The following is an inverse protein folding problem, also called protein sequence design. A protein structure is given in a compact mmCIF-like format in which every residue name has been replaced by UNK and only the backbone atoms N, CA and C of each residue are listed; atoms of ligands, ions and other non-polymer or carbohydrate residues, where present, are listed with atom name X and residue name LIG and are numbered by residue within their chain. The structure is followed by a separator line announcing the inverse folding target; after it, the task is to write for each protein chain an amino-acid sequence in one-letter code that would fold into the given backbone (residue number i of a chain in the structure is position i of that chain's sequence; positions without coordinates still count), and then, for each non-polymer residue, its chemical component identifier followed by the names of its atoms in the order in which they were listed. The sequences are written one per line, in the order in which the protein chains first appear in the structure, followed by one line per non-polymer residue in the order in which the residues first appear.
data_IF_598961391249
#
_entry.id   IF_598961391249
#
_cell.length_a   1.000
_cell.length_b   1.000
_cell.length_c   1.000
_cell.angle_alpha   90.00
_cell.angle_beta   90.00
_cell.angle_gamma   90.00
#
_symmetry.space_group_name_H-M   'P 1'
#
loop_
_entity.id
_entity.type
_entity.pdbx_description
1 polymer ?
#
# COMPACT_ATOMS: atom_id res chain seq x y z
N UNK A 1 -29.48 -5.21 41.72
CA UNK A 1 -29.09 -6.34 40.72
C UNK A 1 -29.28 -5.74 38.88
N UNK A 2 -29.87 -4.82 38.69
CA UNK A 2 -30.34 -4.05 37.70
C UNK A 2 -29.24 -3.01 37.05
N UNK A 3 -28.61 -2.65 37.98
CA UNK A 3 -27.51 -1.53 38.03
C UNK A 3 -26.41 -2.04 37.32
N UNK A 4 -26.09 -3.23 37.57
CA UNK A 4 -24.41 -3.61 37.61
C UNK A 4 -24.28 -5.12 35.63
N UNK A 5 -25.93 -5.07 35.22
CA UNK A 5 -26.39 -5.25 33.87
C UNK A 5 -25.71 -4.99 33.19
N UNK A 6 -26.07 -3.47 32.84
CA UNK A 6 -26.04 -2.47 32.11
C UNK A 6 -24.28 -1.68 31.82
N UNK A 7 -23.55 -1.63 32.60
CA UNK A 7 -22.26 -1.88 32.43
C UNK A 7 -21.27 -2.48 32.14
N UNK A 8 -22.01 -4.02 31.91
CA UNK A 8 -21.33 -4.75 31.07
C UNK A 8 -21.60 -5.05 29.56
N UNK A 9 -23.11 -4.75 29.43
CA UNK A 9 -23.55 -4.60 28.25
C UNK A 9 -23.24 -3.34 26.91
N UNK A 10 -22.64 -2.20 27.69
CA UNK A 10 -22.02 -1.04 27.10
C UNK A 10 -20.43 -1.55 26.99
N UNK A 11 -19.65 -2.36 27.71
CA UNK A 11 -18.35 -2.40 26.86
C UNK A 11 -18.48 -3.98 25.86
N UNK A 12 -19.35 -4.49 25.75
CA UNK A 12 -19.77 -5.57 25.11
C UNK A 12 -19.89 -5.30 23.71
N UNK A 13 -20.30 -3.89 23.21
CA UNK A 13 -20.69 -3.10 22.11
C UNK A 13 -19.62 -2.46 21.60
N UNK A 14 -18.13 -2.19 22.51
CA UNK A 14 -16.90 -1.89 22.03
C UNK A 14 -15.61 -2.76 21.61
N UNK A 15 -16.20 -4.28 21.27
CA UNK A 15 -15.26 -5.31 21.36
C UNK A 15 -15.51 -6.09 20.33
N UNK A 16 -16.34 -5.31 19.58
CA UNK A 16 -17.09 -6.11 18.21
C UNK A 16 -16.34 -6.19 17.00
N UNK A 17 -15.62 -5.16 17.24
CA UNK A 17 -14.42 -4.99 15.82
C UNK A 17 -13.20 -5.42 15.84
N UNK A 18 -13.43 -6.49 15.18
CA UNK A 18 -11.73 -7.11 14.47
C UNK A 18 -12.12 -8.72 14.79
N UNK A 19 -11.30 -9.07 13.37
CA UNK A 19 -11.49 -10.41 13.72
C UNK A 19 -12.27 -11.86 13.29
N UNK A 20 -13.04 -12.64 12.33
CA UNK A 20 -14.29 -13.36 12.85
C UNK A 20 -13.58 -15.00 13.17
N UNK A 21 -12.35 -15.24 13.62
CA UNK A 21 -11.83 -16.42 14.30
C UNK A 21 -12.13 -16.15 15.52
N UNK A 22 -11.59 -14.75 16.12
CA UNK A 22 -11.37 -14.59 17.67
C UNK A 22 -12.26 -14.06 18.14
N UNK A 23 -13.73 -14.06 17.23
CA UNK A 23 -14.86 -13.61 17.88
C UNK A 23 -15.90 -14.67 17.61
N UNK A 24 -15.80 -15.98 17.65
CA UNK A 24 -16.08 -17.40 17.69
C UNK A 24 -15.39 -17.45 19.05
N UNK A 25 -14.08 -18.36 19.31
CA UNK A 25 -13.35 -18.48 20.35
C UNK A 25 -13.54 -17.34 21.82
N UNK A 26 -14.30 -16.19 21.82
CA UNK A 26 -14.06 -15.65 22.51
C UNK A 26 -15.67 -15.25 23.22
N UNK A 27 -16.49 -15.93 22.45
CA UNK A 27 -18.31 -16.42 22.18
C UNK A 27 -18.34 -17.55 23.08
N UNK A 28 -17.51 -18.55 22.75
CA UNK A 28 -17.14 -19.64 23.20
C UNK A 28 -16.26 -19.84 24.67
N UNK A 29 -15.59 -18.95 25.06
CA UNK A 29 -14.98 -18.84 26.49
C UNK A 29 -16.01 -18.14 27.46
N UNK A 30 -16.83 -16.96 27.08
CA UNK A 30 -18.11 -16.64 27.74
C UNK A 30 -19.10 -16.61 27.90
N UNK A 31 -19.82 -18.10 26.99
CA UNK A 31 -20.25 -19.00 27.29
C UNK A 31 -20.35 -20.11 28.90
N UNK A 32 -18.86 -20.35 28.29
CA UNK A 32 -17.97 -21.32 28.93
C UNK A 32 -18.18 -20.66 30.80
N UNK A 33 -17.83 -19.75 30.79
CA UNK A 33 -17.79 -18.76 32.29
C UNK A 33 -18.97 -18.58 32.85
N UNK A 34 -20.72 -17.84 31.76
CA UNK A 34 -21.80 -17.71 32.30
C UNK A 34 -22.13 -18.88 33.04
N UNK A 35 -22.34 -20.46 31.94
CA UNK A 35 -22.50 -21.72 32.79
C UNK A 35 -22.21 -22.03 33.90
N UNK A 36 -20.27 -21.40 34.19
CA UNK A 36 -19.66 -22.12 35.44
C UNK A 36 -20.34 -21.56 36.81
N UNK A 37 -20.75 -19.82 36.31
CA UNK A 37 -21.31 -18.53 37.61
C UNK A 37 -22.89 -19.32 37.62
N UNK A 38 -23.73 -20.03 36.20
CA UNK A 38 -24.80 -20.81 36.85
C UNK A 38 -24.92 -21.96 38.33
N UNK A 39 -23.84 -22.71 37.77
CA UNK A 39 -23.05 -23.38 38.98
C UNK A 39 -22.71 -22.82 40.51
N UNK A 40 -22.29 -21.88 40.41
CA UNK A 40 -21.50 -21.49 41.63
C UNK A 40 -22.68 -21.34 42.45
N UNK A 41 -24.01 -20.92 42.22
CA UNK A 41 -25.35 -20.75 43.45
C UNK A 41 -26.12 -22.16 43.79
N UNK A 42 -25.16 -23.10 43.09
CA UNK A 42 -25.75 -24.47 43.66
C UNK A 42 -24.89 -25.30 44.57
N UNK A 43 -23.48 -24.74 45.06
CA UNK A 43 -22.31 -25.37 45.71
C UNK A 43 -22.34 -25.49 47.28
N UNK A 44 -22.23 -26.32 47.92
CA UNK A 44 -22.12 -26.26 49.42
C UNK A 44 -20.65 -25.47 49.94
N UNK A 45 -20.32 -24.49 50.73
CA UNK A 45 -19.81 -23.90 51.27
C UNK A 45 -18.35 -24.51 51.44
N UNK A 46 -18.27 -25.94 51.36
CA UNK A 46 -16.88 -26.49 52.14
C UNK A 46 -16.00 -27.12 50.89
N UNK A 47 -15.94 -26.59 49.62
CA UNK A 47 -14.96 -26.81 48.80
C UNK A 47 -14.27 -25.83 48.31
N UNK A 48 -13.30 -24.96 49.66
CA UNK A 48 -12.84 -23.97 49.29
C UNK A 48 -11.87 -24.15 48.35
N UNK A 49 -11.50 -25.41 47.88
CA UNK A 49 -10.36 -25.37 46.77
C UNK A 49 -11.19 -25.24 44.80
N UNK A 50 -12.55 -25.06 44.67
CA UNK A 50 -12.91 -25.00 43.71
C UNK A 50 -13.22 -23.30 43.72
N UNK A 51 -13.62 -22.78 44.45
CA UNK A 51 -13.19 -21.32 44.98
C UNK A 51 -12.12 -20.58 44.55
N UNK A 52 -11.00 -21.16 44.70
CA UNK A 52 -9.77 -20.85 44.50
C UNK A 52 -9.24 -20.98 43.18
N UNK A 53 -9.96 -21.92 42.43
CA UNK A 53 -9.80 -22.03 41.16
C UNK A 53 -10.42 -20.79 40.02
N UNK A 54 -11.54 -20.77 40.39
CA UNK A 54 -11.99 -19.23 39.94
C UNK A 54 -11.62 -18.39 40.06
N UNK A 55 -10.98 -17.94 41.28
CA UNK A 55 -10.48 -16.71 41.21
C UNK A 55 -8.83 -16.62 41.14
N UNK A 56 -8.23 -17.96 40.37
CA UNK A 56 -7.27 -18.40 39.36
C UNK A 56 -7.22 -18.10 38.03
N UNK A 57 -8.22 -18.42 37.57
CA UNK A 57 -9.20 -18.58 36.48
C UNK A 57 -9.38 -16.98 36.17
N UNK A 58 -10.01 -16.18 36.88
CA UNK A 58 -10.55 -14.76 36.45
C UNK A 58 -9.26 -13.59 36.92
N UNK A 59 -8.27 -14.49 37.55
CA UNK A 59 -7.18 -13.13 37.25
C UNK A 59 -6.43 -13.61 35.83
N UNK A 60 -6.44 -15.04 35.49
CA UNK A 60 -5.56 -15.51 34.30
C UNK A 60 -6.06 -14.18 33.20
N UNK A 61 -8.00 -14.38 33.62
CA UNK A 61 -8.44 -13.37 31.98
C UNK A 61 -8.62 -11.97 32.47
N UNK A 62 -8.16 -11.37 33.46
CA UNK A 62 -7.28 -10.06 33.66
C UNK A 62 -6.01 -9.88 32.73
N UNK A 63 -4.97 -10.90 32.69
CA UNK A 63 -4.27 -10.55 32.15
C UNK A 63 -4.15 -11.12 31.15
N UNK A 64 -4.28 -11.65 30.70
CA UNK A 64 -4.84 -11.89 29.04
C UNK A 64 -5.27 -10.66 28.39
N UNK A 65 -6.63 -10.25 29.13
CA UNK A 65 -7.46 -8.48 28.87
C UNK A 65 -6.11 -7.65 28.18
N UNK A 66 -5.10 -7.71 29.45
CA UNK A 66 -4.43 -6.77 29.51
C UNK A 66 -3.17 -7.03 27.83
N UNK A 67 -2.74 -8.35 27.72
CA UNK A 67 -2.34 -8.71 26.65
C UNK A 67 -2.71 -8.11 25.29
N UNK A 68 -3.39 -8.29 25.76
CA UNK A 68 -5.03 -8.18 24.44
C UNK A 68 -4.64 -6.50 24.20
N UNK A 69 -5.02 -5.92 24.96
CA UNK A 69 -5.15 -4.43 24.76
C UNK A 69 -3.46 -4.06 24.06
N UNK A 70 -2.47 -4.25 24.85
CA UNK A 70 -1.12 -4.25 24.40
C UNK A 70 -1.54 -4.51 22.82
N UNK A 71 -1.21 -5.48 22.48
CA UNK A 71 -1.19 -6.25 21.04
C UNK A 71 -2.45 -5.65 20.36
N UNK A 72 -2.97 -5.06 20.93
CA UNK A 72 -4.17 -4.11 19.58
C UNK A 72 -3.44 -2.95 19.52
N UNK A 73 -3.34 -1.99 20.69
CA UNK A 73 -1.94 -0.85 19.80
C UNK A 73 -1.34 -0.96 19.68
N UNK A 74 -0.25 -2.19 19.74
CA UNK A 74 0.98 -2.72 18.29
C UNK A 74 0.23 -2.66 17.05
N UNK A 75 -0.64 -3.54 16.74
CA UNK A 75 -1.43 -3.90 15.89
C UNK A 75 -1.79 -2.41 14.84
N UNK A 76 -2.02 -1.37 15.90
CA UNK A 76 -3.00 -0.26 15.14
C UNK A 76 -1.65 1.49 15.21
N UNK A 77 -1.20 0.55 15.49
CA UNK A 77 0.09 1.38 15.53
C UNK A 77 1.08 1.26 14.19
N UNK A 78 0.98 -0.29 13.75
CA UNK A 78 1.74 -0.48 13.14
C UNK A 78 1.19 -0.52 11.47
N UNK A 79 0.03 -0.45 11.85
CA UNK A 79 -1.49 0.09 10.28
C UNK A 79 -1.31 1.23 10.22
N UNK A 80 -0.81 2.18 11.29
CA UNK A 80 -0.57 3.35 10.79
C UNK A 80 0.96 3.92 10.25
N UNK A 81 1.95 2.99 10.41
CA UNK A 81 3.49 2.96 9.76
C UNK A 81 3.11 2.84 8.56
N UNK A 82 2.19 2.06 8.23
CA UNK A 82 2.16 1.52 7.22
C UNK A 82 1.56 2.34 6.17
N UNK A 83 0.51 3.02 6.72
CA UNK A 83 -0.14 4.29 6.18
C UNK A 83 0.80 5.18 5.25
N UNK A 84 1.42 5.64 6.68
CA UNK A 84 3.02 6.62 6.47
C UNK A 84 3.64 5.78 5.31
N UNK A 85 4.36 4.71 5.54
CA UNK A 85 5.01 4.38 4.16
C UNK A 85 4.49 3.75 2.74
N UNK A 86 3.15 3.79 2.51
CA UNK A 86 2.69 4.04 1.58
C UNK A 86 2.00 5.13 1.05
N UNK A 87 1.91 5.66 1.75
CA UNK A 87 2.27 7.20 1.19
C UNK A 87 2.97 7.81 0.71
N UNK A 88 4.10 7.78 1.13
CA UNK A 88 5.13 8.36 0.74
C UNK A 88 5.84 7.30 -0.29
N UNK A 89 5.49 5.87 -0.57
CA UNK A 89 5.54 5.39 -2.10
C UNK A 89 4.71 6.09 -2.90
N UNK A 90 3.72 6.29 -2.39
CA UNK A 90 2.63 7.22 -3.69
C UNK A 90 3.16 8.01 -4.46
N UNK A 91 3.93 9.33 -3.55
CA UNK A 91 4.41 10.37 -3.60
C UNK A 91 5.80 10.12 -4.48
N UNK A 92 6.50 9.49 -4.26
CA UNK A 92 7.92 8.91 -5.17
C UNK A 92 7.60 8.20 -6.35
N UNK A 93 6.59 7.68 -6.19
CA UNK A 93 5.94 6.82 -7.88
C UNK A 93 5.16 7.93 -8.22
N UNK A 94 4.98 9.15 -7.85
CA UNK A 94 4.03 9.96 -9.02
C UNK A 94 5.23 11.25 -9.37
N UNK A 95 6.66 11.64 -8.64
CA UNK A 95 7.70 12.09 -9.32
C UNK A 95 8.35 11.33 -10.61
N UNK A 96 8.40 9.86 -10.22
CA UNK A 96 8.67 9.05 -11.32
C UNK A 96 8.13 9.39 -12.96
N UNK A 97 6.60 9.31 -12.76
CA UNK A 97 5.51 9.63 -13.36
C UNK A 97 5.97 10.84 -14.25
N UNK A 98 6.14 11.90 -13.13
CA UNK A 98 6.24 13.41 -13.85
C UNK A 98 7.79 13.18 -14.72
N UNK A 99 8.47 13.18 -14.03
CA UNK A 99 10.22 12.56 -14.83
C UNK A 99 10.12 12.49 -15.80
N UNK A 100 9.54 10.86 -16.09
CA UNK A 100 8.60 10.18 -17.60
C UNK A 100 8.17 11.50 -18.76
N UNK A 101 7.07 12.11 -17.69
CA UNK A 101 6.82 13.62 -18.78
C UNK A 101 7.48 14.44 -19.20
N UNK A 102 8.60 14.71 -18.18
CA UNK A 102 9.70 15.69 -18.80
C UNK A 102 10.51 14.84 -19.63
N UNK A 103 10.85 13.66 -19.51
CA UNK A 103 12.05 13.42 -20.12
C UNK A 103 11.29 13.15 -21.63
N UNK A 104 9.96 12.58 -21.71
CA UNK A 104 9.50 12.77 -23.03
C UNK A 104 9.45 13.92 -23.66
N UNK A 105 9.14 15.17 -23.11
CA UNK A 105 9.20 16.14 -23.80
C UNK A 105 10.31 16.64 -23.84
N UNK A 106 11.65 16.37 -23.54
CA UNK A 106 13.04 16.26 -23.85
C UNK A 106 13.64 15.62 -24.99
N UNK A 107 13.08 14.43 -25.18
CA UNK A 107 12.84 13.83 -26.41
C UNK A 107 12.18 13.88 -27.76
N UNK A 108 11.34 14.39 -27.41
CA UNK A 108 10.09 14.99 -28.68
C UNK A 108 10.30 16.33 -29.08
N UNK A 109 11.02 17.80 -28.22
CA UNK A 109 11.05 18.85 -28.22
C UNK A 109 9.66 19.83 -28.11
N UNK A 110 8.56 18.76 -27.49
CA UNK A 110 6.91 19.00 -27.75
C UNK A 110 6.66 19.46 -26.09
N UNK A 111 5.78 20.30 -25.85
CA UNK A 111 5.27 20.38 -24.76
C UNK A 111 4.05 18.99 -23.84
N UNK A 112 4.11 19.24 -23.03
CA UNK A 112 3.08 17.79 -22.46
C UNK A 112 2.20 18.03 -22.63
N UNK A 113 0.90 19.26 -22.87
CA UNK A 113 0.20 19.30 -23.26
C UNK A 113 0.01 21.02 -23.84
N UNK A 114 -0.98 20.64 -24.76
CA UNK A 114 -0.92 21.84 -25.94
C UNK A 114 -2.47 21.30 -26.63
N UNK A 115 -3.17 22.45 -26.38
CA UNK A 115 -4.41 22.76 -26.91
C UNK A 115 -4.74 22.68 -28.45
N UNK A 116 -3.88 23.37 -28.98
CA UNK A 116 -3.62 23.25 -30.20
C UNK A 116 -4.04 21.73 -31.31
N UNK A 117 -3.06 20.98 -30.38
CA UNK A 117 -3.09 20.01 -31.05
C UNK A 117 -4.40 19.23 -31.66
N UNK A 118 -4.59 18.51 -32.97
CA UNK A 118 -6.18 17.20 -33.09
C UNK A 118 -6.37 16.85 -31.45
N UNK A 119 -7.67 16.48 -31.63
CA UNK A 119 -8.46 16.41 -30.73
C UNK A 119 -7.71 14.40 -30.28
N UNK A 120 -7.82 14.60 -28.91
CA UNK A 120 -6.90 12.77 -28.58
C UNK A 120 -5.26 13.05 -28.52
N UNK A 121 -4.97 14.00 -28.81
CA UNK A 121 -3.28 14.61 -28.94
C UNK A 121 -2.83 15.57 -28.33
N UNK A 122 -3.60 16.43 -27.63
CA UNK A 122 -3.68 17.52 -26.53
C UNK A 122 -2.12 16.99 -25.73
N UNK A 123 -2.58 15.95 -25.10
CA UNK A 123 -1.71 15.23 -24.10
C UNK A 123 -0.39 14.45 -24.37
N UNK A 124 0.61 14.97 -24.24
CA UNK A 124 1.77 14.40 -25.26
C UNK A 124 1.90 12.80 -24.85
N UNK A 125 2.26 12.39 -23.45
CA UNK A 125 1.56 10.84 -23.14
C UNK A 125 0.99 9.79 -24.17
N UNK A 126 -0.15 10.13 -24.01
CA UNK A 126 -1.44 9.71 -24.86
C UNK A 126 -0.95 9.81 -26.48
N UNK A 127 -0.68 10.97 -26.93
CA UNK A 127 0.26 11.00 -28.54
C UNK A 127 0.86 10.06 -28.27
N UNK A 128 2.09 9.66 -27.71
CA UNK A 128 3.39 9.07 -27.59
C UNK A 128 3.49 7.71 -27.17
N UNK A 129 2.25 7.34 -26.51
CA UNK A 129 2.68 5.91 -25.81
C UNK A 129 2.01 4.72 -27.30
N UNK A 130 1.30 4.58 -28.10
CA UNK A 130 1.52 4.10 -29.40
C UNK A 130 3.14 3.60 -29.90
N UNK A 131 3.62 4.86 -29.73
CA UNK A 131 5.31 5.00 -30.57
C UNK A 131 6.44 4.57 -30.09
N UNK A 132 6.31 4.57 -28.35
CA UNK A 132 7.24 4.28 -27.20
C UNK A 132 7.56 2.59 -27.12
N UNK A 133 6.60 2.25 -28.32
CA UNK A 133 7.28 0.45 -27.94
C UNK A 133 7.55 0.00 -28.97
N UNK A 134 7.82 0.45 -30.09
CA UNK A 134 8.71 0.19 -31.57
C UNK A 134 10.07 1.22 -31.94
N UNK A 135 10.67 0.89 -32.22
CA UNK A 135 12.28 1.16 -32.44
C UNK A 135 12.11 2.22 -33.50
N UNK A 136 11.69 1.85 -34.53
CA UNK A 136 11.45 2.46 -35.50
C UNK A 136 10.16 3.91 -35.65
N UNK A 137 9.27 3.55 -34.84
CA UNK A 137 8.49 4.95 -34.60
C UNK A 137 9.14 5.54 -33.59
N UNK A 138 9.71 5.02 -32.62
CA UNK A 138 10.54 5.92 -31.75
C UNK A 138 11.47 7.03 -32.82
N UNK A 139 12.17 6.46 -33.66
CA UNK A 139 13.20 7.14 -34.37
C UNK A 139 12.32 8.22 -35.08
N UNK A 140 11.53 7.53 -35.78
CA UNK A 140 10.50 8.54 -36.72
C UNK A 140 9.76 9.67 -36.48
N UNK A 141 8.93 9.26 -35.37
CA UNK A 141 8.27 10.01 -34.51
C UNK A 141 8.17 10.74 -33.31
N UNK A 142 9.45 9.97 -32.56
CA UNK A 142 8.95 10.59 -31.54
C UNK A 142 10.22 11.70 -31.04
N UNK A 143 11.31 10.94 -31.79
CA UNK A 143 12.73 12.08 -31.67
C UNK A 143 12.68 13.30 -32.58
N UNK A 144 12.44 14.52 -31.29
CA UNK A 144 12.66 15.72 -32.40
C UNK A 144 13.70 15.54 -33.43
N UNK A 145 12.92 16.68 -34.65
CA UNK A 145 13.31 16.45 -35.98
C UNK A 145 14.20 17.57 -35.67
N UNK A 146 14.70 18.71 -35.01
CA UNK A 146 15.52 19.48 -35.11
C UNK A 146 17.02 18.98 -34.43
N UNK A 147 16.59 17.55 -33.92
CA UNK A 147 18.20 17.14 -33.38
C UNK A 147 18.93 16.65 -34.49
N UNK A 148 17.94 16.42 -35.80
CA UNK A 148 18.66 16.31 -37.28
C UNK A 148 19.37 14.45 -36.66
N UNK A 149 18.68 13.56 -36.16
CA UNK A 149 19.14 12.40 -36.17
C UNK A 149 21.01 12.37 -35.44
N UNK A 150 21.09 13.82 -34.68
CA UNK A 150 22.66 13.58 -33.91
C UNK A 150 22.26 12.95 -32.29
N UNK A 151 22.08 11.95 -32.37
CA UNK A 151 21.73 10.97 -31.59
C UNK A 151 22.10 9.53 -31.53
N UNK A 152 22.63 8.71 -30.84
CA UNK A 152 22.68 7.42 -31.03
C UNK A 152 21.71 6.38 -31.12
N UNK A 153 20.64 6.15 -32.27
CA UNK A 153 19.49 5.51 -32.06
C UNK A 153 19.02 4.77 -31.40
N UNK A 154 20.19 3.98 -30.64
CA UNK A 154 20.15 3.15 -29.74
C UNK A 154 20.15 3.42 -28.26
N UNK A 155 20.77 4.68 -28.15
CA UNK A 155 20.46 5.57 -26.97
C UNK A 155 19.05 5.97 -26.60
N UNK A 156 18.69 6.51 -27.93
CA UNK A 156 16.97 6.88 -27.88
C UNK A 156 15.69 5.66 -28.00
N UNK A 157 16.10 4.63 -28.29
CA UNK A 157 14.95 3.59 -28.36
C UNK A 157 15.06 3.00 -26.29
N UNK A 158 16.63 3.25 -25.90
CA UNK A 158 15.99 2.61 -24.45
C UNK A 158 15.84 3.94 -23.72
N UNK A 159 15.91 5.22 -24.35
CA UNK A 159 15.45 6.13 -23.40
C UNK A 159 13.81 6.08 -23.51
N UNK A 160 13.18 6.06 -24.45
CA UNK A 160 11.92 5.57 -25.04
C UNK A 160 10.99 4.52 -24.19
N UNK A 161 12.13 3.44 -23.73
CA UNK A 161 11.38 2.34 -23.00
C UNK A 161 11.73 2.39 -21.58
N UNK A 162 12.98 3.33 -20.75
CA UNK A 162 12.79 4.16 -19.65
C UNK A 162 12.06 4.49 -19.25
N UNK A 163 11.08 5.85 -20.45
CA UNK A 163 9.65 6.59 -20.23
C UNK A 163 8.91 5.86 -20.05
N UNK A 164 8.90 4.52 -21.10
CA UNK A 164 7.33 4.00 -21.19
C UNK A 164 7.35 3.30 -19.85
N UNK A 165 8.15 2.80 -19.21
CA UNK A 165 8.05 2.29 -17.56
C UNK A 165 7.59 3.12 -16.75
N UNK A 166 8.12 4.42 -16.93
CA UNK A 166 8.26 5.64 -15.89
C UNK A 166 6.40 6.04 -15.79
N UNK A 167 5.88 5.99 -17.09
CA UNK A 167 4.09 6.17 -17.55
C UNK A 167 3.34 5.08 -17.33
N UNK A 168 3.98 3.81 -16.30
CA UNK A 168 2.83 2.65 -15.80
C UNK A 168 1.87 3.62 -15.59
N UNK A 169 0.38 2.88 -15.68
CA UNK A 169 -0.29 3.68 -14.89
C UNK A 169 -0.85 3.09 -13.32
N UNK A 170 -0.01 2.04 -12.96
CA UNK A 170 0.04 1.61 -11.75
C UNK A 170 1.34 1.54 -11.55
N UNK A 171 1.30 2.38 -10.03
CA UNK A 171 2.41 2.83 -9.58
C UNK A 171 3.17 2.10 -9.07
N UNK A 172 3.45 0.64 -8.80
CA UNK A 172 4.46 -0.24 -8.24
C UNK A 172 5.03 -0.96 -9.40
N UNK A 173 4.37 -0.85 -10.72
CA UNK A 173 4.82 -0.96 -12.04
C UNK A 173 5.96 0.30 -12.45
N UNK A 174 5.94 0.41 -11.92
CA UNK A 174 7.40 2.42 -12.52
C UNK A 174 8.65 1.38 -11.75
N UNK A 175 9.86 2.02 -12.37
CA UNK A 175 10.73 2.08 -11.33
C UNK A 175 10.80 3.28 -10.33
N UNK A 176 11.89 2.48 -9.43
CA UNK A 176 12.11 3.43 -8.51
C UNK A 176 13.40 4.57 -9.13
N UNK A 177 13.34 5.30 -9.00
CA UNK A 177 14.27 6.65 -9.13
C UNK A 177 16.02 6.42 -9.13
N UNK A 178 16.36 5.37 -8.37
CA UNK A 178 17.52 4.49 -8.13
C UNK A 178 17.51 3.98 -9.84
N UNK A 179 16.88 3.10 -9.97
CA UNK A 179 16.87 2.64 -11.22
C UNK A 179 16.60 3.32 -12.09
N UNK A 180 16.14 4.19 -12.06
CA UNK A 180 16.30 4.92 -13.31
C UNK A 180 17.28 5.87 -13.79
N UNK A 181 18.10 6.34 -12.87
CA UNK A 181 19.21 7.22 -12.76
C UNK A 181 20.12 5.87 -13.06
N UNK A 182 20.38 4.52 -12.97
CA UNK A 182 21.21 3.37 -13.49
C UNK A 182 20.71 3.05 -14.86
N UNK A 183 19.63 3.28 -15.16
CA UNK A 183 19.18 3.56 -16.54
C UNK A 183 19.93 4.30 -17.72
N UNK A 184 19.87 5.52 -16.68
CA UNK A 184 20.32 6.75 -17.76
C UNK A 184 21.39 6.53 -17.92
N UNK A 185 22.50 6.78 -16.37
CA UNK A 185 23.99 6.17 -17.25
C UNK A 185 24.10 5.06 -18.02
N UNK A 186 23.25 4.11 -17.88
CA UNK A 186 23.67 2.66 -19.62
C UNK A 186 23.26 3.83 -19.96
N UNK A 187 22.67 4.61 -20.52
CA UNK A 187 22.21 5.18 -21.66
C UNK A 187 23.26 6.14 -22.46
N UNK A 188 23.55 7.10 -21.68
CA UNK A 188 24.95 8.40 -21.75
C UNK A 188 26.23 7.19 -21.81
N UNK A 189 26.26 6.27 -21.69
CA UNK A 189 27.79 5.40 -21.91
C UNK A 189 27.75 4.95 -23.35
N UNK A 190 26.14 5.26 -24.07
CA UNK A 190 26.04 4.55 -25.38
C UNK A 190 26.65 5.57 -26.27
N UNK A 191 27.79 5.16 -26.95
CA UNK A 191 28.66 5.88 -27.96
C UNK A 191 27.88 6.16 -29.42
N UNK A 192 27.69 7.34 -30.10
CA UNK A 192 27.32 7.37 -30.78
C UNK A 192 28.23 6.89 -32.33
N UNK A 193 27.32 5.93 -33.02
CA UNK A 193 28.01 4.47 -34.24
C UNK A 193 27.63 6.23 -35.26
N UNK A 194 29.03 6.77 -35.67
CA UNK A 194 29.21 7.59 -36.81
C UNK A 194 28.22 7.15 -38.10
#
# INVERSE_FOLDING_TARGET
MIKYGNKIAIKFKAAQEENSTVKIELQQALKQVYLLESQKNCMPKSLTTEAQKFEKVEQEVVNLKQEIVIVKAENKDLQERLKITLSELEVKQSDVYSFGVVFLEMLSGMGAFDPQRPSGQENLVEWAKPYLSNWSEVLSRVMDWRLEGHYPSKGAVRAARLILRCLRPVPRNRPSMKEVVEALEQIQAIKHDP
#
